data_IF_911461504321
#
_entry.id   IF_911461504321
#
_cell.length_a   1.000
_cell.length_b   1.000
_cell.length_c   1.000
_cell.angle_alpha   90.00
_cell.angle_beta   90.00
_cell.angle_gamma   90.00
#
_symmetry.space_group_name_H-M   'P 1'
#
loop_
_entity.id
_entity.type
_entity.pdbx_description
1 polymer ?
#
# COMPACT_ATOMS: atom_id res chain seq x y z
N UNK A 1 7.36 -10.67 -12.34
CA UNK A 1 7.25 -10.45 -10.72
C UNK A 1 8.53 -10.29 -10.49
N UNK A 2 8.51 -9.00 -9.41
CA UNK A 2 9.48 -8.47 -8.72
C UNK A 2 10.53 -9.62 -8.56
N UNK A 3 12.21 -9.47 -8.85
CA UNK A 3 13.23 -10.33 -8.25
C UNK A 3 13.81 -9.94 -7.04
N UNK A 4 13.60 -10.69 -5.92
CA UNK A 4 14.83 -10.39 -4.97
C UNK A 4 13.76 -9.10 -3.70
N UNK A 5 12.77 -9.83 -3.35
CA UNK A 5 11.64 -8.80 -2.47
C UNK A 5 12.32 -9.84 -0.59
N UNK A 6 12.47 -8.92 0.24
CA UNK A 6 12.66 -9.45 1.38
C UNK A 6 11.50 -10.41 2.04
N UNK A 7 11.98 -11.08 2.93
CA UNK A 7 11.34 -12.22 3.60
C UNK A 7 10.13 -11.59 4.88
N UNK A 8 9.15 -11.88 4.72
CA UNK A 8 8.03 -10.87 5.81
C UNK A 8 8.76 -10.75 6.78
N UNK A 9 10.09 -11.59 7.40
CA UNK A 9 10.35 -11.34 8.91
C UNK A 9 11.06 -10.71 9.09
N UNK A 10 12.55 -10.10 7.97
CA UNK A 10 12.97 -9.52 7.86
C UNK A 10 12.81 -8.04 7.98
N UNK A 11 11.46 -7.55 7.10
CA UNK A 11 10.52 -6.43 7.09
C UNK A 11 10.40 -6.21 8.47
N UNK A 12 9.64 -6.87 9.34
CA UNK A 12 8.90 -6.65 10.40
C UNK A 12 10.14 -6.79 11.60
N UNK A 13 11.53 -7.51 11.33
CA UNK A 13 12.82 -6.50 11.66
C UNK A 13 13.16 -5.61 11.90
N UNK A 14 13.00 -4.91 10.46
CA UNK A 14 13.30 -4.11 10.05
C UNK A 14 13.06 -2.62 10.94
N UNK A 15 11.61 -2.61 10.70
CA UNK A 15 10.63 -1.88 11.64
C UNK A 15 10.76 -1.65 13.03
N UNK A 16 10.86 -2.82 13.70
CA UNK A 16 11.43 -2.99 15.18
C UNK A 16 12.96 -2.18 15.51
N UNK A 17 13.69 -2.35 14.62
CA UNK A 17 15.07 -2.17 14.93
C UNK A 17 15.17 -0.91 14.55
N UNK A 18 14.50 0.01 13.46
CA UNK A 18 14.41 1.49 13.22
C UNK A 18 13.79 2.31 13.77
N UNK A 19 12.98 1.58 14.40
CA UNK A 19 11.92 3.22 15.05
C UNK A 19 12.50 3.11 16.33
N UNK A 20 12.56 4.69 16.55
CA UNK A 20 13.30 5.65 17.60
C UNK A 20 12.42 5.41 19.22
N UNK A 21 11.60 4.97 18.76
CA UNK A 21 10.56 4.50 20.54
C UNK A 21 9.18 3.78 19.96
N UNK A 22 8.96 3.53 21.04
CA UNK A 22 7.25 2.84 20.91
C UNK A 22 6.35 3.35 20.59
N UNK A 23 6.44 4.73 20.57
CA UNK A 23 4.87 5.45 20.29
C UNK A 23 5.31 5.58 18.37
N UNK A 24 6.82 6.28 18.08
CA UNK A 24 6.57 5.84 16.61
C UNK A 24 6.76 5.03 15.81
N UNK A 25 7.32 3.42 16.38
CA UNK A 25 7.10 2.02 15.97
C UNK A 25 5.49 1.34 15.76
N UNK A 26 4.75 2.34 16.83
CA UNK A 26 3.00 1.59 17.31
C UNK A 26 2.48 2.64 15.86
N UNK A 27 2.91 4.16 15.67
CA UNK A 27 1.73 4.54 14.65
C UNK A 27 2.28 4.32 13.72
N UNK A 28 3.06 4.32 12.70
CA UNK A 28 4.29 4.08 11.37
C UNK A 28 4.02 2.28 11.35
N UNK A 29 4.33 1.57 11.83
CA UNK A 29 4.12 -0.07 11.66
C UNK A 29 2.62 0.07 11.64
N UNK A 30 1.56 0.30 12.39
CA UNK A 30 0.26 0.09 12.09
C UNK A 30 -0.35 0.75 11.22
N UNK A 31 -0.04 1.90 10.78
CA UNK A 31 -0.42 2.32 9.36
C UNK A 31 0.46 1.18 8.20
N UNK A 32 1.35 1.14 7.91
CA UNK A 32 2.06 -0.17 7.16
C UNK A 32 1.57 -1.29 6.82
N UNK A 33 0.62 -1.47 8.59
CA UNK A 33 -0.28 -2.75 8.38
C UNK A 33 -1.40 -2.45 7.39
N UNK A 34 -2.17 -1.51 7.87
CA UNK A 34 -2.77 -1.12 6.72
C UNK A 34 -2.84 -1.09 5.51
N UNK A 35 -1.79 -0.30 5.36
CA UNK A 35 -1.70 0.00 3.61
C UNK A 35 -0.97 -1.72 3.06
N UNK A 36 -0.40 -2.70 4.01
CA UNK A 36 -0.09 -3.76 3.26
C UNK A 36 -0.98 -4.65 3.22
N UNK A 37 -2.04 -4.75 4.12
CA UNK A 37 -3.76 -4.94 4.15
C UNK A 37 -4.60 -4.62 2.86
N UNK A 38 -4.83 -3.56 2.58
CA UNK A 38 -5.24 -2.77 1.13
C UNK A 38 -4.90 -2.86 -0.19
N UNK A 39 -3.38 -2.96 0.37
CA UNK A 39 -2.46 -3.44 -0.91
C UNK A 39 -2.73 -4.95 -1.40
N UNK A 40 -2.18 -5.99 -0.74
CA UNK A 40 -2.90 -7.14 -0.66
C UNK A 40 -4.15 -7.26 -1.11
N UNK A 41 -5.55 -6.51 -0.55
CA UNK A 41 -6.70 -6.94 -0.96
C UNK A 41 -6.52 -6.59 -2.87
N UNK A 42 -6.26 -5.35 -2.91
CA UNK A 42 -6.51 -4.83 -4.10
C UNK A 42 -5.41 -5.32 -5.30
N UNK A 43 -4.22 -6.04 -5.02
CA UNK A 43 -3.77 -6.88 -6.18
C UNK A 43 -4.59 -8.29 -6.34
N UNK A 44 -5.22 -9.05 -5.02
CA UNK A 44 -5.90 -9.77 -4.79
C UNK A 44 -7.40 -9.79 -5.67
N UNK A 45 -7.54 -8.41 -5.93
CA UNK A 45 -9.17 -8.01 -6.22
C UNK A 45 -8.40 -8.31 -8.38
N UNK A 46 -7.50 -7.36 -8.54
CA UNK A 46 -7.01 -7.38 -9.80
C UNK A 46 -6.96 -8.73 -10.39
N UNK A 47 -6.24 -9.93 -9.42
CA UNK A 47 -6.49 -11.18 -9.91
C UNK A 47 -7.38 -11.86 -10.29
N UNK A 48 -8.05 -11.54 -9.22
CA UNK A 48 -9.61 -12.11 -9.65
C UNK A 48 -10.25 -12.09 -10.53
N UNK A 49 -10.05 -10.67 -11.28
CA UNK A 49 -10.92 -9.69 -12.24
C UNK A 49 -10.51 -10.00 -13.48
N UNK A 50 -8.73 -10.51 -13.44
CA UNK A 50 -8.54 -11.14 -14.62
C UNK A 50 -8.40 -12.46 -15.18
N UNK A 51 -8.64 -13.42 -13.76
CA UNK A 51 -9.26 -14.63 -14.08
C UNK A 51 -10.62 -15.13 -14.57
N UNK A 52 -11.40 -14.19 -13.97
CA UNK A 52 -13.11 -13.94 -14.38
C UNK A 52 -13.13 -13.71 -16.14
N UNK A 53 -12.17 -12.90 -16.18
CA UNK A 53 -12.39 -12.01 -18.13
C UNK A 53 -11.46 -13.30 -18.79
N UNK A 54 -10.72 -14.01 -18.54
CA UNK A 54 -10.06 -15.04 -19.27
C UNK A 54 -11.09 -16.49 -19.04
N UNK A 55 -11.83 -17.07 -18.16
CA UNK A 55 -12.93 -17.61 -18.36
C UNK A 55 -14.47 -17.65 -18.47
N UNK A 56 -14.77 -16.13 -18.75
CA UNK A 56 -15.82 -15.85 -18.97
C UNK A 56 -16.50 -14.74 -18.97
N UNK A 57 -17.67 -14.44 -18.59
CA UNK A 57 -18.03 -13.01 -18.58
C UNK A 57 -18.08 -12.58 -16.85
N UNK A 58 -17.61 -11.82 -16.12
CA UNK A 58 -17.64 -11.16 -14.75
C UNK A 58 -19.71 -11.62 -13.66
N UNK A 59 -20.31 -11.65 -15.13
CA UNK A 59 -21.67 -11.71 -14.33
C UNK A 59 -21.80 -13.33 -14.24
N UNK A 60 -20.85 -14.06 -14.78
CA UNK A 60 -21.36 -15.44 -14.44
C UNK A 60 -20.35 -15.84 -12.95
N UNK A 61 -19.91 -15.11 -12.65
CA UNK A 61 -18.94 -14.89 -11.29
C UNK A 61 -19.74 -14.65 -10.11
N UNK A 62 -20.82 -14.25 -10.09
CA UNK A 62 -21.62 -13.10 -9.09
C UNK A 62 -22.36 -13.82 -8.11
N UNK A 63 -22.64 -14.77 -8.48
CA UNK A 63 -23.40 -15.39 -7.27
C UNK A 63 -22.51 -16.84 -6.82
N UNK A 64 -20.82 -16.39 -6.52
CA UNK A 64 -20.23 -17.45 -5.98
C UNK A 64 -19.69 -16.45 -4.89
N UNK A 65 -19.41 -17.98 -4.03
CA UNK A 65 -18.49 -17.71 -2.50
C UNK A 65 -17.24 -16.91 -2.79
N UNK A 66 -16.70 -16.14 -1.81
CA UNK A 66 -15.41 -15.49 -1.84
C UNK A 66 -14.53 -16.67 -1.74
N UNK A 67 -14.22 -17.90 -1.16
CA UNK A 67 -13.53 -19.30 -1.30
C UNK A 67 -13.52 -19.93 -2.73
N UNK A 68 -14.85 -19.76 -3.03
CA UNK A 68 -14.97 -20.20 -4.39
C UNK A 68 -14.07 -19.56 -5.62
N UNK A 69 -14.24 -17.94 -5.95
CA UNK A 69 -13.67 -17.20 -6.41
C UNK A 69 -12.49 -17.12 -6.28
N UNK A 70 -11.89 -17.25 -4.97
CA UNK A 70 -10.32 -17.62 -4.96
C UNK A 70 -9.71 -18.97 -5.35
N UNK A 71 -10.72 -19.93 -4.84
CA UNK A 71 -9.94 -21.30 -5.86
C UNK A 71 -10.11 -20.88 -7.72
N UNK A 72 -10.79 -20.38 -7.91
CA UNK A 72 -10.79 -20.24 -9.68
C UNK A 72 -10.04 -19.12 -9.81
N UNK A 73 -9.36 -18.43 -8.99
CA UNK A 73 -8.37 -17.39 -9.39
C UNK A 73 -6.92 -18.05 -8.70
N UNK A 74 -6.82 -19.27 -8.31
CA UNK A 74 -5.64 -19.39 -7.90
C UNK A 74 -5.31 -20.22 -9.13
N UNK A 75 -6.44 -21.11 -9.33
CA UNK A 75 -6.05 -21.87 -10.69
C UNK A 75 -5.61 -21.68 -11.67
N UNK A 76 -6.26 -20.31 -12.23
CA UNK A 76 -5.68 -19.95 -13.30
C UNK A 76 -4.69 -19.39 -13.39
N UNK A 77 -3.86 -18.59 -12.67
CA UNK A 77 -2.79 -18.05 -11.90
C UNK A 77 -1.86 -19.43 -12.06
N UNK A 78 -2.24 -20.44 -11.23
CA UNK A 78 -1.34 -21.83 -11.03
C UNK A 78 -1.20 -22.34 -12.54
N UNK A 79 -1.91 -22.34 -14.18
CA UNK A 79 -1.82 -22.67 -15.24
C UNK A 79 -0.85 -21.50 -15.98
N UNK A 80 -0.73 -20.56 -15.25
CA UNK A 80 -0.19 -19.73 -16.46
C UNK A 80 1.30 -19.59 -15.96
N UNK A 81 1.83 -19.23 -14.21
CA UNK A 81 2.50 -19.17 -13.50
C UNK A 81 2.54 -19.83 -12.16
N UNK A 82 3.35 -21.15 -11.42
CA UNK A 82 3.50 -21.81 -10.95
C UNK A 82 3.91 -20.92 -9.89
N UNK A 83 4.98 -20.18 -9.69
CA UNK A 83 6.05 -19.41 -9.10
C UNK A 83 5.20 -18.18 -8.40
N UNK A 84 4.09 -17.48 -9.55
CA UNK A 84 3.26 -16.57 -8.95
C UNK A 84 2.18 -17.10 -8.21
N UNK A 85 1.49 -18.32 -8.45
CA UNK A 85 0.42 -18.89 -7.50
C UNK A 85 1.34 -19.19 -5.83
N UNK A 86 2.56 -19.13 -6.18
CA UNK A 86 3.53 -19.54 -4.40
C UNK A 86 3.43 -18.28 -4.01
N UNK A 87 3.70 -17.38 -4.71
CA UNK A 87 3.77 -16.13 -4.02
C UNK A 87 2.62 -15.23 -3.94
N UNK A 88 0.99 -15.92 -3.94
CA UNK A 88 -0.53 -15.45 -3.87
C UNK A 88 -0.19 -16.60 -2.23
N UNK A 89 0.14 -17.92 -2.63
CA UNK A 89 0.07 -18.63 -1.04
C UNK A 89 0.82 -18.09 0.10
N UNK A 90 1.92 -17.34 -0.24
CA UNK A 90 2.92 -16.81 0.59
C UNK A 90 2.58 -15.52 0.81
N UNK A 91 1.82 -14.66 0.02
CA UNK A 91 1.19 -13.01 0.74
C UNK A 91 -0.05 -13.61 1.77
N UNK A 92 -1.01 -14.46 1.51
CA UNK A 92 -2.09 -14.85 2.16
C UNK A 92 -1.64 -15.25 3.36
N UNK A 93 -0.58 -16.45 3.74
CA UNK A 93 -0.08 -16.85 5.04
C UNK A 93 0.64 -16.02 5.42
N UNK A 94 0.95 -14.69 4.67
CA UNK A 94 2.07 -13.48 5.55
C UNK A 94 0.71 -12.79 6.36
N UNK A 95 -0.64 -12.51 5.67
CA UNK A 95 -1.14 -11.31 5.96
C UNK A 95 -2.12 -12.09 6.83
N UNK A 96 -2.37 -12.94 6.84
CA UNK A 96 -3.03 -13.80 8.03
C UNK A 96 -2.07 -13.85 9.46
N UNK A 97 -1.08 -14.02 9.34
CA UNK A 97 -0.32 -13.68 10.32
C UNK A 97 -0.05 -12.03 10.85
N UNK A 98 0.05 -11.02 10.23
CA UNK A 98 0.06 -10.05 10.42
C UNK A 98 -1.09 -9.41 11.21
N UNK A 99 -2.35 -10.03 10.28
CA UNK A 99 -3.86 -9.57 10.72
C UNK A 99 -4.24 -10.63 12.02
N UNK A 100 -3.26 -11.60 12.35
CA UNK A 100 -4.05 -12.65 13.16
C UNK A 100 -5.55 -12.93 12.75
N UNK A 101 -5.97 -12.75 11.64
CA UNK A 101 -7.27 -13.23 10.84
C UNK A 101 -7.18 -13.84 9.87
N UNK A 102 -8.29 -14.92 9.20
CA UNK A 102 -8.46 -15.02 7.73
C UNK A 102 -8.88 -14.16 7.11
N UNK A 103 -8.17 -13.67 5.53
CA UNK A 103 -7.86 -12.82 5.16
C UNK A 103 -9.81 -13.16 4.34
N UNK A 104 -10.45 -14.10 4.06
CA UNK A 104 -11.49 -14.57 3.46
C UNK A 104 -12.89 -13.52 4.79
N UNK A 105 -12.54 -13.00 5.96
CA UNK A 105 -13.18 -12.41 6.30
C UNK A 105 -12.83 -10.39 6.11
N UNK A 106 -11.81 -10.44 5.61
CA UNK A 106 -11.41 -8.85 5.08
C UNK A 106 -12.60 -8.46 4.18
N UNK A 107 -13.03 -7.29 4.06
CA UNK A 107 -14.37 -6.85 3.03
C UNK A 107 -14.00 -6.82 1.65
N UNK A 108 -14.70 -7.14 0.87
CA UNK A 108 -14.55 -7.21 -0.63
C UNK A 108 -14.45 -5.96 -1.27
N UNK A 109 -13.74 -5.69 -2.19
CA UNK A 109 -13.89 -4.60 -3.37
C UNK A 109 -14.88 -4.72 -4.44
N UNK A 110 -15.53 -3.39 -4.33
CA UNK A 110 -16.61 -3.06 -5.86
C UNK A 110 -15.60 -2.85 -6.57
N UNK A 111 -15.77 -2.79 -7.67
CA UNK A 111 -15.92 -2.78 -9.48
C UNK A 111 -14.30 -3.00 -9.51
N UNK A 112 -13.71 -1.84 -10.46
CA UNK A 112 -12.19 -1.78 -10.90
C UNK A 112 -12.24 -2.81 -12.63
N UNK A 113 -11.17 -2.39 -12.88
CA UNK A 113 -10.75 -3.05 -14.14
C UNK A 113 -9.60 -4.10 -14.16
N UNK A 114 -10.15 -5.43 -14.80
CA UNK A 114 -9.53 -6.76 -15.30
C UNK A 114 -7.91 -5.97 -15.97
N UNK A 115 -6.59 -6.01 -15.04
CA UNK A 115 -5.16 -5.58 -15.54
C UNK A 115 -4.85 -6.55 -16.75
N UNK A 116 -3.83 -6.30 -17.73
CA UNK A 116 -3.14 -7.30 -18.88
C UNK A 116 -2.43 -8.17 -18.11
N UNK A 117 -2.29 -8.42 -17.13
CA UNK A 117 -1.49 -9.41 -16.57
C UNK A 117 -1.06 -9.38 -15.09
N UNK A 118 -1.26 -10.69 -14.68
CA UNK A 118 -1.42 -11.10 -13.20
C UNK A 118 -0.39 -10.63 -12.18
N UNK A 119 -1.16 -9.59 -11.18
CA UNK A 119 -0.15 -9.18 -10.23
C UNK A 119 0.29 -9.41 -9.00
N UNK A 120 1.46 -9.54 -8.78
CA UNK A 120 2.48 -10.35 -7.48
C UNK A 120 1.96 -9.92 -6.13
N UNK A 121 0.95 -10.47 -5.62
CA UNK A 121 0.25 -10.18 -4.23
C UNK A 121 1.52 -10.19 -3.26
N UNK A 122 2.77 -11.04 -3.15
CA UNK A 122 3.35 -10.68 -2.47
C UNK A 122 3.99 -9.17 -2.43
N UNK A 123 4.75 -8.99 -3.35
CA UNK A 123 5.23 -7.82 -3.91
C UNK A 123 4.31 -6.60 -3.51
N UNK A 124 3.20 -6.34 -4.09
CA UNK A 124 2.24 -5.39 -2.79
C UNK A 124 1.95 -5.80 -1.64
N UNK A 125 2.04 -6.58 -1.12
CA UNK A 125 1.83 -6.83 0.59
C UNK A 125 3.24 -6.01 1.04
N UNK A 126 4.47 -7.23 0.54
CA UNK A 126 5.85 -6.52 1.12
C UNK A 126 5.99 -4.86 0.90
N UNK A 127 5.94 -4.19 -0.14
CA UNK A 127 5.80 -2.77 -0.14
C UNK A 127 4.82 -2.47 -0.01
N UNK A 128 3.53 -2.78 0.59
CA UNK A 128 2.69 -2.16 1.54
C UNK A 128 3.17 -2.00 2.87
N UNK A 129 4.11 -2.68 3.80
CA UNK A 129 4.90 -3.11 4.83
C UNK A 129 5.84 -1.58 4.66
N UNK A 130 6.62 -1.75 3.75
CA UNK A 130 8.00 -0.92 3.47
C UNK A 130 7.71 0.18 3.59
N UNK A 131 6.93 0.80 2.66
CA UNK A 131 6.60 2.00 1.80
C UNK A 131 6.80 3.05 2.75
N UNK A 132 6.74 3.16 3.78
CA UNK A 132 6.47 4.32 4.86
C UNK A 132 7.66 4.20 5.66
N UNK A 133 8.76 3.31 5.44
CA UNK A 133 9.88 2.67 7.02
C UNK A 133 10.61 4.44 6.91
N UNK A 134 10.90 5.37 5.65
CA UNK A 134 11.43 6.54 5.95
C UNK A 134 11.24 7.33 6.76
N UNK A 135 9.65 7.38 7.44
CA UNK A 135 9.04 7.86 8.11
C UNK A 135 9.32 8.42 9.64
N UNK A 136 9.80 7.21 10.01
CA UNK A 136 11.12 7.28 11.28
C UNK A 136 12.03 8.44 11.52
N UNK A 137 12.38 8.35 10.10
CA UNK A 137 13.62 9.64 9.34
C UNK A 137 13.59 11.20 9.67
N UNK A 138 11.70 11.25 9.64
CA UNK A 138 11.03 12.74 9.53
C UNK A 138 9.81 13.23 10.76
N UNK A 139 10.63 12.53 11.38
CA UNK A 139 9.97 13.11 13.35
C UNK A 139 10.70 14.03 13.82
N UNK A 140 9.58 14.85 14.25
CA UNK A 140 10.16 16.33 14.57
C UNK A 140 10.58 15.85 16.09
N UNK A 141 9.14 15.16 16.50
CA UNK A 141 9.22 14.49 18.12
C UNK A 141 8.73 13.13 17.72
N UNK A 142 9.93 12.06 18.51
CA UNK A 142 9.45 10.76 18.50
C UNK A 142 8.49 10.16 19.22
N UNK A 143 8.34 11.37 20.67
CA UNK A 143 7.38 10.78 22.30
C UNK A 143 7.88 10.09 23.04
N UNK A 144 8.93 9.87 22.91
CA UNK A 144 10.27 9.40 23.75
C UNK A 144 10.21 10.22 25.14
N UNK A 145 10.40 11.47 24.93
CA UNK A 145 10.35 12.51 25.70
C UNK A 145 9.18 13.02 26.73
N UNK A 146 9.12 12.80 27.85
CA UNK A 146 8.45 12.75 28.89
C UNK A 146 6.80 11.84 28.97
N UNK A 147 6.37 11.44 30.05
CA UNK A 147 4.86 10.73 30.13
C UNK A 147 4.27 10.95 28.98
N UNK A 148 4.27 12.10 28.83
CA UNK A 148 3.07 12.37 27.47
C UNK A 148 3.97 12.93 26.46
N UNK A 149 4.62 12.68 25.55
CA UNK A 149 5.22 12.72 25.17
C UNK A 149 5.01 12.75 23.28
N UNK A 150 4.78 14.03 23.02
CA UNK A 150 3.64 14.08 22.05
C UNK A 150 4.61 13.76 20.19
N UNK A 151 4.30 12.91 19.53
CA UNK A 151 4.13 12.61 18.03
C UNK A 151 4.02 13.31 17.40
N UNK A 152 5.46 14.08 16.87
CA UNK A 152 5.34 14.72 15.66
C UNK A 152 5.89 14.90 14.56
N UNK A 153 5.71 14.84 13.41
CA UNK A 153 6.14 15.18 11.93
C UNK A 153 6.68 16.07 11.83
N UNK A 154 7.91 16.15 11.28
CA UNK A 154 8.84 17.48 10.56
C UNK A 154 7.66 17.89 8.87
N UNK A 155 6.46 18.37 9.28
CA UNK A 155 5.64 18.80 8.10
C UNK A 155 6.01 19.21 6.88
N UNK A 156 7.31 20.49 7.38
CA UNK A 156 7.84 21.12 6.13
C UNK A 156 8.95 20.14 5.31
N UNK A 157 9.38 18.89 5.69
CA UNK A 157 10.78 17.60 5.23
C UNK A 157 9.87 16.46 5.39
N UNK A 158 7.99 16.38 5.44
CA UNK A 158 7.98 15.32 5.89
C UNK A 158 7.75 14.46 4.31
N UNK A 159 7.65 15.37 3.21
CA UNK A 159 7.60 14.66 1.60
C UNK A 159 9.33 13.82 1.46
N UNK A 160 10.12 14.05 1.99
CA UNK A 160 11.47 13.18 1.84
C UNK A 160 11.69 11.71 2.71
N UNK A 161 10.39 11.43 3.25
CA UNK A 161 10.32 10.03 4.11
C UNK A 161 10.60 9.19 2.90
N UNK A 162 9.85 9.31 1.80
CA UNK A 162 10.12 8.19 0.40
C UNK A 162 11.45 8.11 0.09
N UNK A 163 12.03 9.15 -0.11
CA UNK A 163 13.53 9.16 -0.27
C UNK A 163 14.29 8.57 0.79
N UNK A 164 14.41 9.21 2.18
CA UNK A 164 15.04 8.48 3.07
C UNK A 164 14.95 7.39 3.01
N UNK A 165 13.47 6.54 2.83
CA UNK A 165 13.17 5.28 3.22
C UNK A 165 13.90 4.57 1.94
N UNK A 166 13.68 4.95 0.90
CA UNK A 166 14.95 4.10 -0.41
C UNK A 166 16.07 4.39 -0.52
N UNK A 167 16.92 5.29 0.31
CA UNK A 167 18.86 5.48 0.87
C UNK A 167 18.61 4.09 1.89
N UNK A 168 17.97 4.32 2.67
CA UNK A 168 17.39 3.83 4.12
C UNK A 168 17.35 1.90 3.70
N UNK A 169 16.14 1.96 2.84
CA UNK A 169 16.67 0.50 1.79
C UNK A 169 17.60 0.02 1.52
N UNK A 170 17.94 0.61 0.87
CA UNK A 170 19.84 -0.13 -0.21
C UNK A 170 20.81 -0.08 0.85
N UNK A 171 20.75 1.32 1.28
CA UNK A 171 22.21 0.96 2.66
C UNK A 171 21.41 -0.38 3.57
N UNK A 172 20.61 -0.85 3.50
CA UNK A 172 20.64 -2.06 4.51
C UNK A 172 20.08 -3.32 3.34
N UNK A 173 20.74 -3.53 2.37
CA UNK A 173 21.05 -4.46 1.21
C UNK A 173 19.59 -5.16 1.32
N UNK A 174 18.58 -3.88 1.18
CA UNK A 174 17.18 -4.39 0.14
C UNK A 174 17.70 -3.98 -1.01
N UNK A 175 17.15 -5.02 -2.43
CA UNK A 175 16.98 -4.69 -3.31
C UNK A 175 16.44 -3.31 -3.84
N UNK A 176 16.81 -2.85 -5.23
CA UNK A 176 15.58 -1.82 -6.26
C UNK A 176 14.81 -1.75 -6.09
N UNK A 177 14.25 -2.79 -6.41
CA UNK A 177 12.86 -3.04 -6.54
C UNK A 177 12.29 -3.35 -5.31
N UNK A 178 12.65 -3.33 -4.46
CA UNK A 178 11.85 -3.32 -2.91
C UNK A 178 12.16 -1.73 -2.77
N UNK A 179 13.54 -1.00 -2.86
CA UNK A 179 13.52 0.67 -2.29
C UNK A 179 12.58 1.59 -2.72
N UNK A 180 12.62 0.69 -4.13
CA UNK A 180 11.39 1.99 -4.90
C UNK A 180 9.95 2.19 -4.66
N UNK A 181 9.39 1.32 -3.65
CA UNK A 181 8.18 1.30 -2.57
C UNK A 181 8.02 2.16 -1.78
N UNK A 182 9.58 2.88 -1.36
CA UNK A 182 9.47 3.85 -0.73
C UNK A 182 9.83 5.32 -1.37
N UNK A 183 10.00 5.31 -2.41
CA UNK A 183 10.45 6.38 -3.46
C UNK A 183 9.28 6.55 -3.67
N UNK A 184 8.48 5.85 -4.55
CA UNK A 184 7.45 6.04 -5.23
C UNK A 184 5.92 6.19 -5.03
N UNK A 185 5.57 6.15 -3.95
CA UNK A 185 4.57 6.21 -2.90
C UNK A 185 3.94 7.74 -3.20
N UNK A 186 4.50 8.97 -2.90
CA UNK A 186 3.75 9.79 -2.37
C UNK A 186 2.75 10.41 -3.59
N UNK A 187 1.66 10.86 -3.27
CA UNK A 187 0.63 11.27 -3.82
C UNK A 187 0.13 10.33 -4.62
N UNK A 188 -0.17 10.97 -6.29
CA UNK A 188 -0.73 9.73 -7.13
C UNK A 188 0.03 9.64 -8.08
N UNK A 189 1.55 9.80 -7.94
CA UNK A 189 2.56 9.65 -8.47
C UNK A 189 3.02 11.61 -8.62
N UNK A 190 4.42 11.37 -8.62
CA UNK A 190 4.92 13.17 -8.18
C UNK A 190 6.00 13.24 -9.54
N UNK A 191 5.52 14.19 -10.71
CA UNK A 191 6.65 13.97 -11.44
C UNK A 191 7.31 15.26 -10.91
N UNK A 192 8.72 15.49 -12.23
CA UNK A 192 9.54 15.84 -12.20
C UNK A 192 9.41 17.43 -12.09
N UNK A 193 8.38 17.79 -12.85
CA UNK A 193 7.40 19.20 -13.08
C UNK A 193 6.77 19.60 -11.98
N UNK A 194 6.43 18.90 -11.45
CA UNK A 194 5.45 19.29 -9.86
C UNK A 194 6.46 19.27 -8.90
N UNK A 195 7.62 18.41 -8.64
CA UNK A 195 8.84 18.73 -7.56
C UNK A 195 9.24 20.42 -8.09
N UNK A 196 9.87 20.70 -9.20
CA UNK A 196 10.11 22.22 -9.34
C UNK A 196 9.20 23.05 -9.36
N UNK A 197 7.94 23.23 -10.01
CA UNK A 197 7.02 23.85 -9.54
C UNK A 197 6.41 24.41 -8.42
N UNK A 198 6.40 23.06 -7.43
CA UNK A 198 5.76 23.27 -6.33
C UNK A 198 7.02 23.75 -5.32
N UNK A 199 8.28 23.76 -6.20
CA UNK A 199 9.39 24.01 -4.65
C UNK A 199 9.11 22.73 -3.89
N UNK A 200 9.66 21.60 -3.99
CA UNK A 200 9.46 20.69 -2.95
C UNK A 200 10.93 20.28 -2.68
N UNK A 201 11.09 20.26 -1.57
CA UNK A 201 12.50 20.04 -0.84
C UNK A 201 12.58 18.16 -1.17
N UNK A 202 12.46 18.11 -2.98
CA UNK A 202 13.10 16.98 -3.47
C UNK A 202 14.38 17.29 -4.53
N UNK A 203 14.90 16.34 -5.17
CA UNK A 203 16.04 16.31 -6.32
C UNK A 203 14.73 16.40 -7.52
N UNK A 204 15.28 17.34 -8.04
CA UNK A 204 14.01 17.06 -9.53
C UNK A 204 14.31 15.90 -10.05
N UNK A 205 13.53 15.21 -10.43
CA UNK A 205 13.08 13.73 -11.14
C UNK A 205 11.61 13.31 -10.66
N UNK A 206 11.46 12.08 -11.54
CA UNK A 206 10.09 11.67 -11.29
C UNK A 206 10.17 10.48 -10.16
N UNK A 207 9.11 10.50 -9.54
CA UNK A 207 8.33 9.92 -7.96
C UNK A 207 7.93 9.65 -8.21
N UNK A 208 7.43 8.17 -9.70
CA UNK A 208 6.12 7.68 -9.86
C UNK A 208 6.15 6.22 -9.47
N UNK A 209 5.22 5.43 -9.35
CA UNK A 209 5.46 3.93 -9.58
C UNK A 209 6.00 3.50 -11.22
N UNK A 210 6.71 2.62 -10.77
CA UNK A 210 7.24 1.91 -12.34
C UNK A 210 7.18 0.77 -12.31
N UNK A 211 5.91 -0.21 -11.19
CA UNK A 211 5.38 -1.37 -11.40
C UNK A 211 3.62 -1.25 -11.11
N UNK A 212 3.18 -1.96 -11.52
CA UNK A 212 1.62 -1.87 -10.86
C UNK A 212 1.44 -2.22 -9.57
N UNK A 213 2.42 -2.97 -9.23
CA UNK A 213 2.20 -3.25 -7.42
C UNK A 213 3.39 -1.75 -6.92
N UNK A 214 3.85 -0.98 -7.24
CA UNK A 214 4.29 0.34 -6.41
C UNK A 214 2.61 1.21 -6.84
N UNK A 215 2.33 0.85 -8.18
CA UNK A 215 0.82 1.94 -8.36
C UNK A 215 -0.36 1.25 -7.18
N UNK A 216 -0.74 0.21 -6.63
CA UNK A 216 -1.50 -0.36 -6.08
C UNK A 216 -0.64 0.09 -4.45
N UNK A 217 0.74 -0.30 -4.04
CA UNK A 217 1.15 0.89 -2.57
C UNK A 217 0.62 2.05 -2.41
N UNK A 218 0.86 2.87 -3.45
CA UNK A 218 0.80 4.01 -3.68
C UNK A 218 -0.55 4.75 -3.63
N UNK A 219 -1.79 3.68 -4.21
CA UNK A 219 -3.59 3.43 -3.98
C UNK A 219 -3.67 3.39 -2.40
N UNK A 220 -2.83 2.24 -2.16
CA UNK A 220 -3.41 1.64 -0.97
C UNK A 220 -3.20 2.84 0.08
N UNK A 221 -2.00 3.66 0.36
CA UNK A 221 -1.60 4.26 0.93
C UNK A 221 -2.82 5.69 1.46
N UNK A 222 -3.48 6.00 -0.26
CA UNK A 222 -4.34 7.37 0.10
C UNK A 222 -5.46 6.69 1.18
N UNK A 223 -5.83 5.47 1.62
CA UNK A 223 -6.87 5.51 2.07
C UNK A 223 -6.94 5.06 4.09
N UNK A 224 -5.52 5.71 4.03
CA UNK A 224 -5.33 5.63 5.63
C UNK A 224 -4.49 6.75 6.05
N UNK A 225 -4.49 7.76 7.12
CA UNK A 225 -3.86 8.86 7.18
C UNK A 225 -3.02 8.35 8.52
N UNK A 226 -1.57 8.73 8.74
CA UNK A 226 -0.62 8.39 10.22
C UNK A 226 -0.82 10.18 11.01
N UNK A 227 -2.71 10.65 10.88
CA UNK A 227 -2.73 11.64 11.53
C UNK A 227 -2.68 11.21 13.14
N UNK A 228 -2.68 12.08 13.76
CA UNK A 228 -2.94 11.31 15.45
C UNK A 228 -4.35 12.20 16.12
N UNK A 229 -5.59 10.90 16.52
CA UNK A 229 -5.43 9.45 15.85
C UNK A 229 -5.50 9.02 14.41
N UNK A 230 -4.93 8.16 14.08
CA UNK A 230 -4.93 7.35 12.83
C UNK A 230 -6.32 7.29 12.34
N UNK A 231 -6.39 7.44 10.81
CA UNK A 231 -7.76 7.61 10.18
C UNK A 231 -8.14 7.24 8.96
N UNK A 232 -9.13 6.47 8.53
CA UNK A 232 -9.07 6.13 6.93
C UNK A 232 -9.57 7.42 6.19
N UNK A 233 -9.42 7.49 5.35
CA UNK A 233 -9.90 8.43 4.32
C UNK A 233 -11.10 8.50 3.19
N UNK A 234 -11.91 8.25 3.01
CA UNK A 234 -13.05 8.31 2.07
C UNK A 234 -12.65 8.27 0.60
N UNK A 235 -12.90 8.03 -0.37
CA UNK A 235 -12.18 8.35 -1.89
C UNK A 235 -12.86 9.56 -2.03
N UNK A 236 -13.88 10.23 -1.59
CA UNK A 236 -14.07 12.00 -1.54
C UNK A 236 -13.06 12.79 -0.71
N UNK A 237 -12.54 12.48 0.26
CA UNK A 237 -11.50 12.94 1.10
C UNK A 237 -10.31 13.10 0.93
N UNK A 238 -9.95 11.87 -0.13
CA UNK A 238 -8.60 12.25 -0.63
C UNK A 238 -9.05 12.72 -1.86
N UNK A 239 -9.47 12.53 -2.36
CA UNK A 239 -9.90 13.57 -4.14
C UNK A 239 -9.63 14.73 -3.90
N UNK A 240 -10.25 15.51 -2.34
CA UNK A 240 -10.19 17.07 -2.17
C UNK A 240 -8.76 17.35 -1.72
N UNK A 241 -7.78 16.25 -0.83
CA UNK A 241 -6.72 16.52 -0.54
C UNK A 241 -6.04 16.74 -1.63
N UNK A 242 -5.83 15.49 -3.32
CA UNK A 242 -5.42 15.67 -3.85
C UNK A 242 -5.32 17.41 -5.00
N UNK A 243 -6.48 17.35 -4.53
CA UNK A 243 -7.04 18.31 -5.89
C UNK A 243 -5.97 19.82 -5.04
N UNK A 244 -5.52 20.29 -4.09
CA UNK A 244 -5.03 21.01 -3.04
C UNK A 244 -3.65 21.13 -4.10
N UNK A 245 -3.03 19.84 -4.71
CA UNK A 245 -1.66 19.71 -5.29
C UNK A 245 -2.13 19.96 -6.94
N UNK A 246 -2.78 20.14 -7.42
CA UNK A 246 -3.49 20.51 -8.82
C UNK A 246 -4.85 19.57 -8.66
N UNK A 247 -5.42 19.88 -10.25
CA UNK A 247 -6.83 19.54 -10.31
C UNK A 247 -6.63 17.91 -10.68
N UNK A 248 -5.56 18.30 -12.15
CA UNK A 248 -5.13 16.71 -12.40
C UNK A 248 -4.75 15.52 -11.29
N UNK A 249 -4.58 16.05 -10.56
CA UNK A 249 -3.97 14.66 -9.00
C UNK A 249 -5.88 14.39 -8.83
N UNK A 250 -6.93 14.97 -8.90
CA UNK A 250 -8.24 14.78 -7.96
C UNK A 250 -8.77 13.80 -9.49
N UNK A 251 -8.40 13.79 -10.75
CA UNK A 251 -8.65 13.31 -11.75
C UNK A 251 -8.07 12.05 -12.02
N UNK A 252 -6.47 12.08 -11.76
CA UNK A 252 -5.82 11.08 -11.62
C UNK A 252 -5.96 9.87 -10.70
N UNK A 253 -6.60 10.38 -9.50
CA UNK A 253 -7.08 9.59 -8.27
C UNK A 253 -8.23 8.61 -8.43
N UNK A 254 -9.18 9.17 -9.27
CA UNK A 254 -10.42 8.94 -9.55
C UNK A 254 -10.42 8.17 -10.49
N UNK A 255 -9.38 8.26 -11.28
CA UNK A 255 -8.98 6.72 -12.15
C UNK A 255 -8.33 6.14 -11.41
N UNK A 256 -7.55 5.81 -10.85
CA UNK A 256 -7.11 4.87 -10.09
C UNK A 256 -8.03 3.88 -9.24
N UNK A 257 -9.18 4.82 -8.51
CA UNK A 257 -9.93 4.59 -8.11
C UNK A 257 -10.97 3.69 -9.35
N UNK A 258 -11.24 3.97 -10.26
CA UNK A 258 -12.14 3.10 -11.32
C UNK A 258 -10.91 2.29 -11.25
N UNK A 259 -9.93 2.47 -11.95
CA UNK A 259 -9.17 1.17 -12.08
C UNK A 259 -8.38 -0.14 -11.35
N UNK A 260 -8.74 -0.23 -9.87
CA UNK A 260 -8.63 -0.69 -8.88
C UNK A 260 -9.62 -1.32 -8.01
N UNK A 261 -11.01 -0.23 -8.23
CA UNK A 261 -11.99 -0.26 -7.43
C UNK A 261 -11.89 0.18 -6.35
N UNK A 262 -13.27 0.13 -5.75
CA UNK A 262 -13.19 0.80 -4.64
C UNK A 262 -13.51 0.09 -2.99
N UNK A 263 -12.54 0.11 -2.14
CA UNK A 263 -12.67 -0.13 -1.03
C UNK A 263 -13.21 0.49 -0.12
N UNK A 264 -13.76 -0.55 0.77
CA UNK A 264 -15.05 -0.10 1.74
C UNK A 264 -13.98 -0.04 3.46
N UNK A 265 -14.05 2.06 3.12
CA UNK A 265 -12.98 2.51 4.38
C UNK A 265 -14.26 2.07 5.43
N UNK A 266 -15.16 2.46 5.56
CA UNK A 266 -16.18 2.25 6.50
C UNK A 266 -15.91 0.65 7.63
N UNK A 267 -16.12 -0.36 6.73
CA UNK A 267 -15.32 -1.49 7.38
C UNK A 267 -14.47 -1.88 7.78
N UNK A 268 -13.21 -1.36 6.96
CA UNK A 268 -12.23 -1.71 7.12
C UNK A 268 -12.06 -0.95 8.19
N UNK A 269 -12.65 0.63 8.70
CA UNK A 269 -12.27 0.85 10.00
C UNK A 269 -12.66 0.52 11.23
N UNK A 270 -13.61 -0.16 10.86
CA UNK A 270 -14.93 -0.99 11.94
C UNK A 270 -13.35 -2.33 11.95
N UNK A 271 -13.10 -3.19 10.96
CA UNK A 271 -12.00 -4.15 11.34
C UNK A 271 -10.62 -3.47 11.97
N UNK A 272 -10.35 -2.61 11.64
CA UNK A 272 -9.12 -2.28 12.42
C UNK A 272 -9.27 -1.16 13.99
N UNK A 273 -10.87 -0.84 14.06
CA UNK A 273 -10.73 -0.32 15.27
C UNK A 273 -10.36 1.31 15.03
N UNK A 274 -10.49 1.71 13.92
CA UNK A 274 -10.01 3.09 13.69
C UNK A 274 -11.07 3.55 12.88
N UNK A 275 -11.22 5.41 12.91
CA UNK A 275 -11.98 6.28 12.20
C UNK A 275 -11.89 6.19 11.28
N UNK A 276 -12.93 7.00 10.47
CA UNK A 276 -13.33 7.71 9.07
C UNK A 276 -13.39 9.21 9.28
N UNK A 277 -12.87 10.17 7.87
CA UNK A 277 -12.68 11.41 7.75
C UNK A 277 -13.41 11.51 6.32
#
# INVERSE_FOLDING_TARGET
MLADLPDFNRIEKLHRATAPSEAAYNLIHCHCVVIATISWMLARHQNQLLAFKQLGSIEDFADKSPASVEQIMLCQVSKINKDLKSRCDLAKSCLERLINLDTLSLPQIDGGAAPSDYVDEYAAFAGGLLHDIGTYFVLAKDGSREENGKLEFDGPHYILHGLRGYDYLIDNGFSEDTAQFARNHTGVGLTREQVVSQNLPLPAGDYIPQTIEQEIVMVADKYNSKSIPPRFLTVDTYRRKAERFGEENSKRWMFLVNKYGRVSVCKLADFFGLKVD
#
